data_IF_394606194252
#
_entry.id   IF_394606194252
#
_cell.length_a   1.000
_cell.length_b   1.000
_cell.length_c   1.000
_cell.angle_alpha   90.00
_cell.angle_beta   90.00
_cell.angle_gamma   90.00
#
_symmetry.space_group_name_H-M   'P 1'
#
loop_
_entity.id
_entity.type
_entity.pdbx_description
1 polymer ?
#
# COMPACT_ATOMS: atom_id res chain seq x y z
N UNK A 1 24.79 10.08 1.35
CA UNK A 1 25.20 8.59 1.68
C UNK A 1 23.70 8.83 1.23
N UNK A 2 23.48 7.06 0.27
CA UNK A 2 23.07 6.73 -0.46
C UNK A 2 21.62 6.09 0.67
N UNK A 3 20.51 6.47 0.39
CA UNK A 3 19.48 5.67 1.36
C UNK A 3 19.35 4.59 1.10
N UNK A 4 19.98 3.47 2.36
CA UNK A 4 19.36 2.35 2.50
C UNK A 4 18.30 2.15 2.93
N UNK A 5 17.29 2.10 1.62
CA UNK A 5 15.75 2.53 2.24
C UNK A 5 15.36 0.95 2.97
N UNK A 6 15.24 0.93 3.95
CA UNK A 6 15.86 -0.26 5.26
C UNK A 6 14.22 -1.22 4.96
N UNK A 7 14.79 -2.32 4.59
CA UNK A 7 13.76 -3.70 4.23
C UNK A 7 13.24 -3.60 6.04
N UNK A 8 11.66 -4.31 5.97
CA UNK A 8 10.92 -5.04 7.16
C UNK A 8 10.53 -6.22 7.13
N UNK A 9 10.58 -6.96 8.22
CA UNK A 9 10.63 -8.19 8.49
C UNK A 9 8.76 -8.13 8.19
N UNK A 10 8.43 -9.46 8.34
CA UNK A 10 6.72 -9.00 8.35
C UNK A 10 5.78 -8.98 9.55
N UNK A 11 7.14 -9.34 10.58
CA UNK A 11 6.66 -8.57 12.18
C UNK A 11 6.40 -7.71 12.35
N UNK A 12 7.96 -6.81 12.08
CA UNK A 12 7.85 -5.47 11.44
C UNK A 12 6.63 -4.58 10.79
N UNK A 13 6.26 -5.11 10.15
CA UNK A 13 4.67 -4.62 9.01
C UNK A 13 3.76 -5.05 9.76
N UNK A 14 3.82 -6.32 10.87
CA UNK A 14 2.49 -6.28 11.54
C UNK A 14 2.58 -5.39 12.69
N UNK A 15 3.33 -5.02 12.46
CA UNK A 15 3.47 -3.87 14.19
C UNK A 15 3.18 -2.64 13.94
N UNK A 16 3.80 -2.38 12.79
CA UNK A 16 3.04 -0.56 11.94
C UNK A 16 1.61 -0.48 11.35
N UNK A 17 1.50 -1.52 10.58
CA UNK A 17 0.40 -1.60 10.50
C UNK A 17 -0.88 -2.22 10.69
N UNK A 18 -1.02 -2.87 11.91
CA UNK A 18 -1.58 -3.28 13.02
C UNK A 18 -2.63 -4.48 12.09
N UNK A 19 -2.08 -5.06 11.14
CA UNK A 19 -2.14 -6.27 10.32
C UNK A 19 -1.80 -7.51 10.66
N UNK A 20 -2.65 -8.08 10.75
CA UNK A 20 -1.97 -10.01 11.71
C UNK A 20 -1.56 -11.10 9.95
N UNK A 21 -0.04 -11.12 9.88
CA UNK A 21 0.65 -11.49 9.24
C UNK A 21 0.04 -12.42 8.39
N UNK A 22 -0.73 -13.08 8.42
CA UNK A 22 -1.82 -14.10 7.57
C UNK A 22 -2.19 -13.41 6.71
N UNK A 23 -2.81 -12.23 7.25
CA UNK A 23 -3.65 -11.24 6.32
C UNK A 23 -2.58 -10.97 4.95
N UNK A 24 -1.74 -10.56 6.03
CA UNK A 24 -0.33 -9.89 4.82
C UNK A 24 0.08 -10.79 4.26
N UNK A 25 0.16 -12.19 4.40
CA UNK A 25 0.59 -13.41 3.39
C UNK A 25 -0.74 -13.45 2.34
N UNK A 26 -1.92 -13.40 2.43
CA UNK A 26 -3.19 -13.31 1.64
C UNK A 26 -3.16 -12.28 0.80
N UNK A 27 -2.86 -11.26 1.52
CA UNK A 27 -2.69 -9.70 0.32
C UNK A 27 -1.32 -10.20 -0.76
N UNK A 28 0.04 -10.12 -0.27
CA UNK A 28 0.45 -10.84 -1.38
C UNK A 28 0.16 -11.73 -2.74
N UNK A 29 -0.49 -12.60 -1.82
CA UNK A 29 -0.70 -13.65 -2.99
C UNK A 29 -2.28 -12.95 -4.03
N UNK A 30 -2.96 -12.10 -3.20
CA UNK A 30 -3.90 -11.50 -4.11
C UNK A 30 -3.43 -10.07 -4.68
N UNK A 31 -2.60 -9.47 -4.29
CA UNK A 31 -2.33 -8.96 -5.25
C UNK A 31 -0.75 -8.44 -5.91
N UNK A 32 -0.69 -8.51 -6.72
CA UNK A 32 0.83 -8.39 -7.79
C UNK A 32 1.95 -7.92 -7.71
N UNK A 33 1.40 -6.42 -7.41
CA UNK A 33 2.16 -5.71 -6.88
C UNK A 33 2.87 -5.59 -5.29
N UNK A 34 2.40 -6.69 -4.62
CA UNK A 34 2.86 -6.41 -3.43
C UNK A 34 3.79 -8.37 -3.17
N UNK A 35 5.05 -7.81 -3.62
CA UNK A 35 6.28 -8.53 -3.93
C UNK A 35 7.21 -8.97 -2.85
N UNK A 36 7.58 -9.26 -1.43
CA UNK A 36 8.69 -9.00 -0.64
C UNK A 36 9.67 -9.66 -1.41
N UNK A 37 10.80 -9.11 -0.91
CA UNK A 37 11.78 -9.59 -1.24
C UNK A 37 12.13 -10.81 -0.05
N UNK A 38 11.92 -12.21 -1.08
CA UNK A 38 12.48 -13.58 -0.08
C UNK A 38 14.03 -13.52 0.03
N UNK A 39 14.92 -13.82 1.06
CA UNK A 39 16.02 -13.83 1.83
C UNK A 39 16.07 -15.83 1.94
N UNK A 40 17.20 -15.92 1.65
CA UNK A 40 17.61 -17.85 2.55
C UNK A 40 16.65 -18.08 3.48
N UNK A 41 16.13 -18.90 3.18
CA UNK A 41 15.15 -19.91 4.62
C UNK A 41 13.89 -18.86 4.39
N UNK A 42 12.95 -18.32 3.26
CA UNK A 42 11.95 -18.31 3.46
C UNK A 42 11.15 -16.71 4.28
N UNK A 43 12.53 -16.06 4.75
CA UNK A 43 12.27 -14.97 5.21
C UNK A 43 12.12 -13.66 4.60
N UNK A 44 10.39 -12.85 4.51
CA UNK A 44 9.82 -12.12 3.56
C UNK A 44 10.57 -10.74 4.11
N UNK A 45 11.03 -10.25 2.96
CA UNK A 45 11.37 -8.67 3.29
C UNK A 45 10.52 -7.86 2.70
N UNK A 46 10.01 -6.55 2.99
CA UNK A 46 9.06 -5.36 2.86
C UNK A 46 9.92 -4.15 2.66
N UNK A 47 10.02 -3.68 1.25
CA UNK A 47 10.42 -2.10 1.41
C UNK A 47 9.50 -1.34 1.21
N UNK A 48 9.73 0.07 1.74
CA UNK A 48 9.09 1.06 2.15
C UNK A 48 7.98 0.96 1.03
N UNK A 49 8.27 1.12 -0.13
CA UNK A 49 6.99 1.26 -1.06
C UNK A 49 6.19 0.06 -0.97
N UNK A 50 6.58 -1.03 -0.71
CA UNK A 50 5.12 -2.22 -0.40
C UNK A 50 4.38 -1.42 0.94
N UNK A 51 5.35 -1.49 1.72
CA UNK A 51 5.06 -0.98 3.42
C UNK A 51 3.60 0.35 3.32
N UNK A 52 3.60 1.25 1.97
CA UNK A 52 2.70 2.45 2.06
C UNK A 52 1.93 1.68 0.77
N UNK A 53 1.91 0.72 0.15
CA UNK A 53 1.24 0.16 -0.77
C UNK A 53 0.22 -0.83 0.21
N UNK A 54 1.03 -1.31 1.01
CA UNK A 54 0.13 -2.48 1.87
C UNK A 54 -0.76 -1.21 2.84
N UNK A 55 0.22 0.06 3.20
CA UNK A 55 -0.90 0.84 4.14
C UNK A 55 -2.25 1.04 3.39
N UNK A 56 -2.06 1.71 2.27
CA UNK A 56 -3.75 1.90 0.73
C UNK A 56 -4.43 0.94 0.89
N UNK A 57 -3.72 -0.25 0.98
CA UNK A 57 -5.19 -1.42 0.47
C UNK A 57 -5.56 -1.98 2.21
N UNK A 58 -4.93 -1.39 2.83
CA UNK A 58 -5.22 -1.87 4.48
C UNK A 58 -6.89 -0.27 4.69
N UNK A 59 -6.35 0.76 4.38
CA UNK A 59 -7.39 2.09 4.23
C UNK A 59 -8.64 1.72 3.64
N UNK A 60 -8.31 1.07 2.16
CA UNK A 60 -9.52 0.49 1.90
C UNK A 60 -10.17 -0.77 2.20
N UNK A 61 -9.74 -1.67 2.35
CA UNK A 61 -10.18 -2.51 2.76
C UNK A 61 -10.91 -2.62 4.38
N UNK A 62 -10.58 -1.83 5.15
CA UNK A 62 -11.09 -1.77 6.38
C UNK A 62 -11.50 -0.41 7.00
N UNK A 63 -11.25 0.56 6.47
CA UNK A 63 -11.60 2.06 6.32
C UNK A 63 -12.79 2.09 5.47
N UNK A 64 -12.57 1.94 4.25
CA UNK A 64 -13.73 2.29 3.28
C UNK A 64 -14.33 0.95 3.21
N UNK A 65 -14.80 -0.21 3.64
CA UNK A 65 -15.72 -1.51 3.07
C UNK A 65 -14.87 -2.44 2.01
N UNK A 66 -13.80 -1.69 1.55
CA UNK A 66 -13.62 -2.47 0.22
C UNK A 66 -13.65 -3.95 0.11
N UNK A 67 -13.89 -5.00 -0.83
CA UNK A 67 -13.91 -5.89 -1.09
C UNK A 67 -12.18 -6.40 -1.96
N UNK A 68 -11.84 -7.18 -1.55
CA UNK A 68 -10.49 -7.14 -2.19
C UNK A 68 -10.48 -7.29 -3.72
N UNK A 69 -11.40 -8.13 -4.34
CA UNK A 69 -11.48 -7.61 -5.68
C UNK A 69 -12.46 -5.82 -6.54
N UNK A 70 -12.80 -5.16 -5.51
CA UNK A 70 -12.74 -3.52 -5.31
C UNK A 70 -11.40 -3.06 -5.27
N UNK A 71 -10.25 -3.10 -4.37
CA UNK A 71 -9.28 -2.57 -4.24
C UNK A 71 -8.54 -2.98 -5.55
N UNK A 72 -8.86 -4.11 -6.02
CA UNK A 72 -7.57 -4.40 -7.38
C UNK A 72 -8.51 -3.26 -8.44
N UNK A 73 -9.54 -3.49 -8.49
CA UNK A 73 -10.33 -2.83 -9.48
C UNK A 73 -9.80 -0.82 -9.26
N UNK A 74 -9.76 -0.61 -8.15
CA UNK A 74 -8.94 0.69 -7.92
C UNK A 74 -7.51 1.09 -8.12
N UNK A 75 -6.73 -0.38 -7.95
CA UNK A 75 -5.46 0.12 -8.18
C UNK A 75 -5.25 0.31 -9.60
N UNK A 76 -6.09 -0.86 -10.25
CA UNK A 76 -5.57 -0.68 -11.93
C UNK A 76 -6.31 0.72 -12.47
N UNK A 77 -7.74 1.62 -12.06
CA UNK A 77 -7.68 2.75 -12.55
C UNK A 77 -6.85 3.45 -12.39
N UNK A 78 -6.28 3.81 -10.79
CA UNK A 78 -5.20 4.93 -10.54
C UNK A 78 -3.75 4.67 -11.17
N UNK A 79 -3.85 3.86 -11.85
CA UNK A 79 -2.29 3.20 -12.30
C UNK A 79 -1.39 3.73 -11.02
N UNK A 80 -1.94 2.63 -10.19
CA UNK A 80 -1.00 2.33 -8.96
C UNK A 80 -0.33 1.09 -9.23
N UNK A 81 -0.63 0.26 -10.29
CA UNK A 81 0.00 -1.05 -11.03
C UNK A 81 1.27 -1.06 -12.02
N UNK A 82 1.94 0.54 -11.59
CA UNK A 82 3.19 0.69 -12.51
C UNK A 82 4.71 0.49 -11.62
N UNK A 83 4.24 0.34 -10.19
CA UNK A 83 5.51 -0.77 -9.41
C UNK A 83 6.25 -1.28 -10.36
N UNK A 84 7.24 -1.39 -10.42
CA UNK A 84 8.04 -2.17 -12.05
C UNK A 84 8.04 -3.76 -11.05
N UNK A 85 8.57 -4.68 -11.65
CA UNK A 85 8.78 -5.88 -10.77
C UNK A 85 9.89 -6.45 -10.23
N UNK A 86 10.87 -5.40 -10.07
CA UNK A 86 11.74 -5.39 -9.17
C UNK A 86 11.42 -4.58 -7.73
N UNK A 87 10.21 -3.60 -7.41
CA UNK A 87 9.68 -3.03 -6.05
C UNK A 87 10.05 -2.15 -5.89
N UNK A 88 10.79 -1.36 -7.01
CA UNK A 88 10.89 0.38 -6.99
C UNK A 88 9.58 0.88 -7.48
N UNK A 89 8.95 2.04 -6.75
CA UNK A 89 8.54 3.20 -7.35
C UNK A 89 9.44 3.49 -8.00
N UNK A 90 9.17 4.64 -8.90
CA UNK A 90 9.86 5.89 -9.63
C UNK A 90 8.77 7.33 -8.80
N UNK A 91 9.87 7.66 -8.16
CA UNK A 91 9.78 8.80 -7.13
C UNK A 91 8.50 9.69 -7.37
N UNK A 92 8.51 10.21 -9.12
CA UNK A 92 7.43 10.64 -9.39
C UNK A 92 6.17 9.64 -9.15
N UNK A 93 6.14 8.37 -9.82
CA UNK A 93 5.01 7.64 -9.39
C UNK A 93 4.66 7.57 -7.87
N UNK A 94 5.52 7.68 -6.88
CA UNK A 94 5.41 7.50 -5.55
C UNK A 94 4.85 8.83 -5.31
N UNK A 95 5.12 10.05 -5.55
CA UNK A 95 4.29 11.42 -5.67
C UNK A 95 3.15 11.59 -6.02
N UNK A 96 2.41 11.21 -7.07
CA UNK A 96 1.51 11.18 -7.90
C UNK A 96 0.29 10.34 -6.99
N UNK A 97 0.84 9.09 -6.86
CA UNK A 97 0.06 8.17 -5.57
C UNK A 97 0.22 9.05 -4.19
N UNK A 98 0.92 9.68 -3.84
CA UNK A 98 0.51 10.60 -2.11
C UNK A 98 -0.36 11.59 -2.43
N UNK A 99 0.06 12.69 -3.92
CA UNK A 99 -0.95 13.65 -4.14
C UNK A 99 -2.56 13.55 -4.73
N UNK A 100 -2.81 12.03 -4.93
CA UNK A 100 -4.09 11.52 -5.55
C UNK A 100 -4.69 11.30 -3.81
N UNK A 101 -3.99 9.98 -2.90
CA UNK A 101 -4.42 10.10 -1.82
C UNK A 101 -4.98 11.41 -1.02
N UNK A 102 -4.07 12.12 -0.86
CA UNK A 102 -4.14 13.43 -0.35
C UNK A 102 -5.29 14.34 -0.87
N UNK A 103 -5.67 14.37 -2.19
CA UNK A 103 -6.50 14.98 -2.91
C UNK A 103 -8.17 14.16 -2.94
N UNK A 104 -7.97 13.06 -2.70
CA UNK A 104 -8.85 12.30 -2.07
C UNK A 104 -9.46 12.30 -0.68
N UNK A 105 -8.72 12.73 0.38
CA UNK A 105 -9.04 12.84 1.70
C UNK A 105 -9.59 14.64 1.86
N UNK A 106 -8.95 15.18 0.88
CA UNK A 106 -9.65 16.93 0.86
C UNK A 106 -10.55 17.37 0.19
N UNK A 107 -10.65 16.39 -0.35
CA UNK A 107 -12.29 15.98 -1.40
C UNK A 107 -13.45 15.17 0.02
N UNK A 108 -12.98 14.38 0.47
CA UNK A 108 -13.66 14.33 1.88
C UNK A 108 -14.10 15.07 2.58
N UNK A 109 -13.19 15.13 3.13
CA UNK A 109 -12.74 16.65 4.38
C UNK A 109 -13.82 17.65 3.78
N UNK A 110 -14.21 18.35 2.88
CA UNK A 110 -14.43 19.02 2.01
C UNK A 110 -15.83 18.97 2.20
N UNK A 111 -16.40 17.69 1.87
CA UNK A 111 -17.94 17.01 1.58
C UNK A 111 -18.28 17.20 3.14
N UNK A 112 -17.73 16.76 4.02
CA UNK A 112 -18.02 16.32 5.52
C UNK A 112 -18.54 17.96 6.13
N UNK A 113 -17.77 19.07 5.67
CA UNK A 113 -17.94 20.83 5.98
C UNK A 113 -18.72 21.11 5.44
N UNK A 114 -19.26 20.61 4.31
CA UNK A 114 -20.85 21.58 3.18
C UNK A 114 -21.68 20.75 3.86
N UNK A 115 -21.54 19.49 4.08
CA UNK A 115 -22.91 18.46 4.74
C UNK A 115 -23.42 18.77 5.78
N UNK A 116 -22.63 19.56 7.09
CA UNK A 116 -23.12 20.22 8.60
C UNK A 116 -23.65 21.88 8.39
N UNK A 117 -23.98 22.33 7.38
CA UNK A 117 -24.55 23.41 6.83
C UNK A 117 -25.56 23.60 6.04
#
# INVERSE_FOLDING_TARGET
MKNVKAYKTIGEVENLLKVKPHVLRFWEESFFQIKPLKRKGGRRLYSEDIINLLRIIKNLIIEEGYTVKGVKKYLSKNKISDIKKDGGIKISEELDIKLEHISHYLKKAKNILISEK
#
